data_IF_467590530528
#
_entry.id   IF_467590530528
#
_cell.length_a   1.000
_cell.length_b   1.000
_cell.length_c   1.000
_cell.angle_alpha   90.00
_cell.angle_beta   90.00
_cell.angle_gamma   90.00
#
_symmetry.space_group_name_H-M   'P 1'
#
loop_
_entity.id
_entity.type
_entity.pdbx_description
1 polymer ?
#
# COMPACT_ATOMS: atom_id res chain seq x y z
N UNK A 1 -8.95 8.07 -23.73
CA UNK A 1 -9.91 6.69 -23.15
C UNK A 1 -10.37 7.50 -21.68
N UNK A 2 -9.46 7.57 -21.34
CA UNK A 2 -9.86 8.14 -19.72
C UNK A 2 -10.66 9.18 -19.22
N UNK A 3 -11.07 10.42 -20.37
CA UNK A 3 -11.80 11.35 -20.31
C UNK A 3 -13.13 11.22 -20.15
N UNK A 4 -13.86 10.15 -20.70
CA UNK A 4 -15.37 9.81 -20.99
C UNK A 4 -15.54 8.85 -19.73
N UNK A 5 -14.48 8.05 -19.39
CA UNK A 5 -14.68 7.34 -17.66
C UNK A 5 -14.81 8.25 -16.66
N UNK A 6 -13.85 8.97 -16.31
CA UNK A 6 -13.72 10.12 -15.48
C UNK A 6 -15.32 10.72 -15.52
N UNK A 7 -15.34 11.74 -16.76
CA UNK A 7 -17.18 12.27 -16.82
C UNK A 7 -18.12 11.37 -16.42
N UNK A 8 -17.90 9.93 -16.95
CA UNK A 8 -19.15 9.44 -15.90
C UNK A 8 -19.28 8.93 -14.81
N UNK A 9 -18.18 8.69 -14.32
CA UNK A 9 -17.94 8.50 -12.98
C UNK A 9 -18.17 9.88 -12.19
N UNK A 10 -17.48 11.00 -12.23
CA UNK A 10 -18.15 12.11 -11.61
C UNK A 10 -19.72 12.31 -11.99
N UNK A 11 -20.41 12.23 -12.95
CA UNK A 11 -21.82 12.56 -12.75
C UNK A 11 -22.50 11.32 -12.19
N UNK A 12 -22.04 10.29 -12.46
CA UNK A 12 -22.67 8.87 -11.50
C UNK A 12 -22.47 9.38 -9.81
N UNK A 13 -21.36 9.51 -9.65
CA UNK A 13 -20.98 9.95 -8.01
C UNK A 13 -21.88 11.12 -7.57
N UNK A 14 -21.98 12.01 -8.47
CA UNK A 14 -23.08 14.04 -8.05
C UNK A 14 -24.37 12.65 -7.89
N UNK A 15 -24.81 11.94 -8.89
CA UNK A 15 -26.38 11.28 -8.70
C UNK A 15 -26.58 10.72 -7.61
N UNK A 16 -25.77 9.74 -7.10
CA UNK A 16 -25.86 8.56 -6.24
C UNK A 16 -24.86 8.71 -5.10
N UNK A 17 -24.19 9.81 -4.53
CA UNK A 17 -23.37 10.06 -3.64
C UNK A 17 -23.92 10.70 -2.97
N UNK A 18 -24.61 10.51 -1.40
CA UNK A 18 -24.39 11.73 -0.60
C UNK A 18 -23.35 11.74 0.41
N UNK A 19 -23.03 13.28 0.79
CA UNK A 19 -22.37 13.30 1.60
C UNK A 19 -22.77 12.97 3.06
N UNK A 20 -21.90 12.43 3.63
CA UNK A 20 -21.90 12.05 5.31
C UNK A 20 -21.77 13.45 5.74
N UNK A 21 -22.67 13.78 6.69
CA UNK A 21 -22.62 14.75 7.16
C UNK A 21 -21.55 15.12 8.34
N UNK A 22 -20.49 16.03 7.98
CA UNK A 22 -19.36 15.87 9.25
C UNK A 22 -19.67 16.91 10.26
N UNK A 23 -20.10 16.17 11.29
CA UNK A 23 -20.43 16.12 12.86
C UNK A 23 -19.30 17.06 13.50
N UNK A 24 -17.66 16.50 13.43
CA UNK A 24 -16.36 16.96 13.99
C UNK A 24 -16.14 18.59 13.64
N UNK A 25 -15.93 19.06 14.49
CA UNK A 25 -15.68 20.57 15.04
C UNK A 25 -13.84 20.36 14.01
N UNK A 26 -13.96 21.27 13.66
CA UNK A 26 -12.54 21.80 13.21
C UNK A 26 -11.24 21.48 14.96
N UNK A 27 -11.72 22.06 15.36
CA UNK A 27 -10.46 21.92 17.16
C UNK A 27 -10.09 20.29 17.31
N UNK A 28 -11.60 19.82 16.82
CA UNK A 28 -11.31 17.97 17.30
C UNK A 28 -10.59 17.46 16.29
N UNK A 29 -10.77 18.10 14.96
CA UNK A 29 -9.50 17.18 13.97
C UNK A 29 -8.34 17.81 14.11
N UNK A 30 -7.85 19.21 14.63
CA UNK A 30 -6.68 19.40 14.94
C UNK A 30 -6.41 18.44 16.19
N UNK A 31 -7.10 18.10 16.92
CA UNK A 31 -6.01 17.73 18.65
C UNK A 31 -5.69 15.96 17.84
N UNK A 32 -5.77 15.67 16.63
CA UNK A 32 -5.23 14.54 16.16
C UNK A 32 -3.88 14.71 16.48
N UNK A 33 -3.12 15.77 16.27
CA UNK A 33 -1.43 16.01 16.15
C UNK A 33 -0.95 15.99 17.61
N UNK A 34 -1.64 16.27 18.68
CA UNK A 34 -1.77 15.76 19.89
C UNK A 34 -1.42 14.58 20.13
N UNK A 35 -1.77 13.58 19.54
CA UNK A 35 -1.97 12.31 20.14
C UNK A 35 -0.38 11.92 19.20
N UNK A 36 0.69 10.82 20.34
CA UNK A 36 1.37 10.06 19.79
C UNK A 36 0.87 9.23 19.06
N UNK A 37 0.08 8.38 18.82
CA UNK A 37 -0.12 7.23 17.66
C UNK A 37 -0.52 7.92 16.74
N UNK A 38 -0.69 9.07 16.51
CA UNK A 38 -0.85 10.23 14.82
C UNK A 38 0.15 9.74 14.29
N UNK A 39 1.58 9.69 14.59
CA UNK A 39 3.12 10.28 14.25
C UNK A 39 3.10 8.41 13.65
N UNK A 40 3.25 8.13 14.83
CA UNK A 40 3.08 6.29 14.65
C UNK A 40 2.70 5.80 13.39
N UNK A 41 0.86 6.45 13.84
CA UNK A 41 0.16 5.41 12.58
C UNK A 41 1.03 6.47 10.95
N UNK A 42 1.39 7.23 10.85
CA UNK A 42 1.53 8.28 9.87
C UNK A 42 2.85 7.33 9.48
N UNK A 43 3.36 7.47 9.95
CA UNK A 43 5.21 6.88 9.69
C UNK A 43 5.23 5.25 9.19
N UNK A 44 3.79 4.52 9.87
CA UNK A 44 3.68 3.09 9.52
C UNK A 44 2.69 2.89 8.17
N UNK A 45 2.04 3.76 8.31
CA UNK A 45 1.04 3.98 6.72
C UNK A 45 2.30 4.35 5.36
N UNK A 46 2.71 5.51 6.14
CA UNK A 46 3.98 6.01 4.83
C UNK A 46 4.94 4.70 4.39
N UNK A 47 5.46 3.97 5.84
CA UNK A 47 6.18 2.83 4.88
C UNK A 47 5.84 1.69 4.46
N UNK A 48 4.56 1.58 4.39
CA UNK A 48 3.49 0.44 3.82
C UNK A 48 3.47 0.99 2.38
N UNK A 49 2.45 1.80 2.26
CA UNK A 49 2.05 2.82 1.18
C UNK A 49 3.25 3.22 0.43
N UNK A 50 3.86 4.11 0.39
CA UNK A 50 5.54 4.43 -0.30
C UNK A 50 6.09 3.14 -0.67
N UNK A 51 6.14 2.47 -0.02
CA UNK A 51 6.73 1.11 -0.60
C UNK A 51 6.20 0.54 -1.46
N UNK A 52 4.62 0.68 -1.03
CA UNK A 52 3.66 0.06 -2.53
C UNK A 52 3.62 0.78 -3.65
N UNK A 53 3.48 1.97 -3.46
CA UNK A 53 3.21 2.60 -4.45
C UNK A 53 4.90 3.07 -5.26
N UNK A 54 5.60 3.50 -4.45
CA UNK A 54 7.10 3.18 -5.37
C UNK A 54 7.51 2.59 -5.98
N UNK A 55 7.50 1.05 -5.75
CA UNK A 55 7.53 -0.28 -6.69
C UNK A 55 6.89 -0.35 -7.31
N UNK A 56 5.54 0.19 -7.43
CA UNK A 56 4.61 -0.02 -8.31
C UNK A 56 5.19 0.79 -9.64
N UNK A 57 5.47 1.79 -9.19
CA UNK A 57 5.77 3.09 -10.05
C UNK A 57 7.03 2.29 -10.85
N UNK A 58 8.11 1.95 -9.95
CA UNK A 58 9.52 1.46 -10.74
C UNK A 58 9.65 0.28 -10.85
N UNK A 59 8.93 -1.27 -10.80
CA UNK A 59 9.18 -2.39 -11.01
C UNK A 59 9.01 -2.52 -12.43
N UNK A 60 8.93 -1.88 -13.47
CA UNK A 60 9.04 -2.02 -14.47
C UNK A 60 10.89 -1.88 -15.20
N UNK A 61 10.65 -0.49 -14.86
CA UNK A 61 12.50 -0.10 -14.74
C UNK A 61 13.39 -0.90 -14.06
N UNK A 62 12.98 -1.24 -12.87
CA UNK A 62 14.05 -2.11 -12.05
C UNK A 62 13.89 -3.29 -12.46
N UNK A 63 13.10 -4.27 -13.16
CA UNK A 63 13.17 -4.99 -13.51
C UNK A 63 13.99 -5.12 -15.21
N UNK A 64 13.70 -4.13 -16.22
CA UNK A 64 14.05 -3.77 -17.62
C UNK A 64 15.93 -4.04 -16.98
N UNK A 65 15.99 -2.87 -15.83
CA UNK A 65 17.51 -2.71 -15.59
C UNK A 65 18.21 -3.95 -14.76
N UNK A 66 17.42 -5.06 -13.84
CA UNK A 66 17.98 -6.22 -13.26
C UNK A 66 18.14 -7.29 -14.79
N UNK A 67 17.31 -7.67 -15.25
CA UNK A 67 17.12 -8.33 -16.55
C UNK A 67 17.96 -8.05 -17.71
N UNK A 68 18.47 -6.88 -17.87
CA UNK A 68 19.21 -6.70 -18.68
C UNK A 68 20.56 -7.33 -18.97
N UNK A 69 21.20 -7.63 -20.54
CA UNK A 69 21.61 -8.91 -21.10
C UNK A 69 21.29 -10.70 -20.74
N UNK A 70 20.10 -10.68 -20.05
CA UNK A 70 19.94 -12.14 -19.59
C UNK A 70 19.17 -12.58 -21.00
N UNK A 71 19.13 -13.33 -22.09
CA UNK A 71 18.41 -13.97 -22.78
C UNK A 71 17.41 -14.47 -22.62
N UNK A 72 15.82 -14.14 -23.58
CA UNK A 72 14.95 -14.83 -23.15
C UNK A 72 14.16 -14.39 -21.69
N UNK A 73 14.70 -13.62 -21.23
CA UNK A 73 14.41 -13.31 -19.65
C UNK A 73 12.61 -12.67 -20.04
N UNK A 74 11.68 -12.75 -18.87
CA UNK A 74 10.48 -12.44 -18.87
C UNK A 74 10.28 -10.74 -19.24
N UNK A 75 9.69 -10.28 -19.52
CA UNK A 75 9.23 -8.93 -20.05
C UNK A 75 8.89 -8.58 -18.55
N UNK A 76 9.32 -7.26 -17.94
CA UNK A 76 9.25 -6.43 -17.15
C UNK A 76 8.36 -5.61 -16.59
N UNK A 77 8.32 -5.00 -17.78
CA UNK A 77 6.75 -4.23 -18.78
C UNK A 77 5.79 -4.94 -18.69
N UNK A 78 5.41 -6.13 -19.11
CA UNK A 78 4.49 -6.66 -19.58
C UNK A 78 4.12 -7.36 -17.85
N UNK A 79 4.59 -7.75 -16.93
CA UNK A 79 4.62 -8.37 -15.90
C UNK A 79 4.27 -7.15 -14.87
N UNK A 80 4.73 -5.49 -15.06
CA UNK A 80 4.91 -4.73 -13.77
C UNK A 80 3.41 -4.92 -13.50
N UNK A 81 2.02 -4.43 -14.04
CA UNK A 81 0.62 -4.80 -13.58
C UNK A 81 0.02 -5.38 -12.50
N UNK A 82 1.09 -6.59 -12.30
CA UNK A 82 0.92 -8.03 -11.37
C UNK A 82 1.09 -7.47 -9.79
N UNK A 83 2.18 -6.75 -9.23
CA UNK A 83 2.55 -6.14 -8.35
C UNK A 83 1.26 -5.32 -7.51
N UNK A 84 1.04 -4.49 -8.06
CA UNK A 84 0.35 -3.44 -7.63
C UNK A 84 -1.32 -4.25 -7.49
N UNK A 85 -1.38 -5.13 -8.36
CA UNK A 85 -2.76 -5.71 -8.16
C UNK A 85 -3.15 -7.29 -7.05
N UNK A 86 -1.77 -7.54 -6.74
CA UNK A 86 -1.52 -9.08 -5.71
C UNK A 86 -1.50 -7.72 -4.77
N UNK A 87 -1.20 -6.93 -4.26
CA UNK A 87 -1.23 -5.62 -2.94
C UNK A 87 -2.59 -5.42 -3.01
N UNK A 88 -2.96 -5.04 -4.21
CA UNK A 88 -4.80 -4.43 -4.18
C UNK A 88 -5.57 -5.89 -3.91
N UNK A 89 -5.25 -6.95 -4.14
CA UNK A 89 -6.07 -7.81 -3.59
C UNK A 89 -5.88 -8.39 -2.50
N UNK A 90 -4.45 -8.56 -2.02
CA UNK A 90 -3.88 -8.88 -0.27
C UNK A 90 -4.70 -7.68 0.69
N UNK A 91 -5.01 -6.77 0.29
CA UNK A 91 -5.43 -5.85 1.32
C UNK A 91 -7.16 -6.14 1.69
N UNK A 92 -7.68 -6.52 0.36
CA UNK A 92 -9.08 -7.10 1.04
C UNK A 92 -9.28 -8.56 2.02
N UNK A 93 -8.35 -9.06 1.32
CA UNK A 93 -8.57 -9.98 2.52
C UNK A 93 -7.70 -9.68 3.36
N UNK A 94 -6.72 -9.45 4.04
CA UNK A 94 -5.98 -8.79 4.91
C UNK A 94 -6.93 -7.96 6.09
N UNK A 95 -7.95 -7.16 5.48
CA UNK A 95 -9.12 -6.69 6.30
C UNK A 95 -9.38 -7.73 7.45
N UNK A 96 -9.95 -8.85 6.41
CA UNK A 96 -10.73 -9.44 7.35
C UNK A 96 -9.84 -11.00 8.57
N UNK A 97 -8.39 -10.94 8.16
CA UNK A 97 -7.44 -11.43 9.09
C UNK A 97 -7.07 -10.28 10.36
N UNK A 98 -7.40 -8.93 10.09
CA UNK A 98 -7.13 -7.96 10.82
C UNK A 98 -7.68 -7.68 12.07
N UNK A 99 -9.42 -7.92 11.12
CA UNK A 99 -10.24 -7.78 12.32
C UNK A 99 -9.93 -8.94 13.37
N UNK A 100 -10.02 -9.86 13.37
CA UNK A 100 -9.90 -11.42 13.79
C UNK A 100 -8.91 -11.24 15.07
N UNK A 101 -7.09 -11.21 14.55
CA UNK A 101 -6.44 -11.60 15.34
C UNK A 101 -5.22 -10.09 15.55
N UNK A 102 -6.08 -8.62 15.52
CA UNK A 102 -5.51 -7.65 16.21
C UNK A 102 -4.15 -7.00 14.93
N UNK A 103 -4.70 -5.59 14.53
CA UNK A 103 -4.43 -5.37 13.61
C UNK A 103 -2.70 -5.19 13.61
N UNK A 104 -2.27 -4.72 14.77
CA UNK A 104 -1.08 -4.48 15.40
C UNK A 104 -0.25 -5.45 15.38
N UNK A 105 -0.52 -6.79 15.01
CA UNK A 105 0.05 -8.05 15.22
C UNK A 105 0.37 -8.16 13.83
N UNK A 106 -0.81 -7.99 12.83
CA UNK A 106 -0.38 -8.21 11.77
C UNK A 106 0.31 -7.29 10.73
N UNK A 107 0.44 -6.15 11.30
CA UNK A 107 1.43 -4.84 11.41
C UNK A 107 2.73 -5.46 11.38
N UNK A 108 2.94 -6.51 12.35
CA UNK A 108 4.66 -7.23 13.20
C UNK A 108 4.91 -7.89 12.06
N UNK A 109 3.69 -8.90 11.79
CA UNK A 109 4.57 -9.65 11.05
C UNK A 109 4.54 -8.93 9.50
N UNK A 110 3.87 -8.77 8.90
CA UNK A 110 4.12 -7.70 7.29
C UNK A 110 5.42 -7.42 7.45
N UNK A 111 5.84 -6.21 8.53
CA UNK A 111 6.77 -5.44 8.94
C UNK A 111 8.45 -6.93 8.99
N UNK A 112 8.29 -7.57 9.18
CA UNK A 112 9.27 -8.75 9.23
C UNK A 112 9.20 -9.72 7.82
N UNK A 113 8.39 -9.99 7.41
CA UNK A 113 7.65 -10.33 5.90
C UNK A 113 8.49 -9.46 4.82
N UNK A 114 8.32 -8.22 5.07
CA UNK A 114 8.83 -7.24 4.01
C UNK A 114 10.21 -7.22 4.17
N UNK A 115 10.99 -7.02 5.54
CA UNK A 115 12.24 -7.18 5.49
C UNK A 115 13.09 -8.41 5.19
N UNK A 116 12.86 -9.53 5.15
CA UNK A 116 12.91 -10.52 4.47
C UNK A 116 13.25 -10.46 3.48
N UNK A 117 12.06 -10.13 2.47
CA UNK A 117 11.67 -9.55 1.18
C UNK A 117 12.78 -8.89 0.40
N UNK A 118 12.92 -7.57 1.40
CA UNK A 118 13.83 -6.92 0.93
C UNK A 118 15.32 -7.20 0.88
N UNK A 119 15.42 -7.79 2.31
CA UNK A 119 17.11 -8.34 2.14
C UNK A 119 17.33 -9.67 1.19
N UNK A 120 16.00 -10.21 0.68
CA UNK A 120 16.20 -11.83 -0.38
C UNK A 120 16.75 -10.34 -1.84
N UNK A 121 15.71 -9.31 -2.04
CA UNK A 121 15.87 -8.98 -3.29
C UNK A 121 17.45 -7.99 -3.01
N UNK A 122 17.86 -7.39 -2.30
CA UNK A 122 19.22 -6.88 -2.58
C UNK A 122 20.40 -8.02 -2.24
N UNK A 123 20.21 -8.97 -1.61
CA UNK A 123 21.16 -10.23 -2.04
C UNK A 123 21.18 -10.90 -3.09
N UNK A 124 19.63 -10.98 -3.71
CA UNK A 124 19.55 -11.96 -5.18
C UNK A 124 19.70 -10.85 -6.35
N UNK A 125 20.62 -11.65 -7.11
CA UNK A 125 20.77 -10.90 -8.47
C UNK A 125 20.55 -12.23 -9.44
N UNK A 126 19.80 -11.91 -10.31
CA UNK A 126 19.53 -12.97 -11.75
C UNK A 126 20.54 -13.30 -12.15
N UNK A 127 20.86 -14.45 -12.50
CA UNK A 127 22.23 -14.08 -13.95
C UNK A 127 21.31 -15.24 -14.62
N UNK A 128 20.08 -15.75 -14.73
CA UNK A 128 19.44 -16.97 -15.73
C UNK A 128 18.06 -16.46 -15.97
N UNK A 129 17.59 -16.89 -16.55
CA UNK A 129 15.80 -16.87 -16.95
C UNK A 129 14.84 -17.35 -16.14
N UNK A 130 15.78 -18.46 -15.04
CA UNK A 130 15.03 -18.80 -14.00
C UNK A 130 15.17 -17.95 -12.79
N UNK A 131 16.12 -17.27 -12.81
CA UNK A 131 16.80 -16.26 -11.60
C UNK A 131 15.84 -15.17 -11.67
N UNK A 132 15.56 -14.77 -13.03
CA UNK A 132 14.37 -13.67 -13.62
C UNK A 132 13.10 -13.91 -12.39
N UNK A 133 12.77 -15.07 -12.55
CA UNK A 133 11.28 -15.73 -12.15
C UNK A 133 11.56 -15.67 -10.14
N UNK A 134 12.29 -15.97 -10.12
CA UNK A 134 12.51 -15.68 -8.61
C UNK A 134 12.61 -14.42 -8.06
N UNK A 135 13.54 -13.40 -8.80
CA UNK A 135 13.33 -12.02 -8.60
C UNK A 135 12.02 -11.12 -8.54
N UNK A 136 11.04 -11.82 -9.66
CA UNK A 136 9.67 -11.24 -9.83
C UNK A 136 8.65 -11.86 -8.51
N UNK A 137 9.16 -13.63 -7.86
CA UNK A 137 8.37 -14.23 -6.92
C UNK A 137 8.62 -13.12 -5.62
N UNK A 138 9.68 -12.67 -5.82
CA UNK A 138 10.43 -11.84 -4.53
C UNK A 138 10.01 -10.39 -4.48
N UNK A 139 9.23 -9.95 -5.32
CA UNK A 139 8.94 -8.55 -5.87
C UNK A 139 7.56 -8.86 -5.10
N UNK A 140 7.01 -9.69 -5.97
CA UNK A 140 5.44 -9.79 -5.61
C UNK A 140 5.11 -10.52 -4.28
N UNK A 141 6.27 -10.55 -3.17
CA UNK A 141 5.98 -10.96 -2.01
C UNK A 141 5.85 -9.79 -1.07
N UNK A 142 6.70 -9.11 -1.65
CA UNK A 142 6.68 -7.76 -1.30
C UNK A 142 6.02 -6.84 -1.64
N UNK A 143 4.92 -6.98 -2.62
CA UNK A 143 3.67 -6.70 -2.86
C UNK A 143 2.81 -6.98 -2.33
N UNK A 144 2.61 -8.44 -1.98
CA UNK A 144 1.22 -8.85 -1.12
C UNK A 144 1.63 -8.69 0.06
N UNK A 145 2.75 -8.57 1.31
CA UNK A 145 3.07 -7.64 2.18
C UNK A 145 2.83 -6.50 2.90
N UNK A 146 3.05 -5.38 2.07
CA UNK A 146 2.83 -4.00 1.90
C UNK A 146 0.98 -3.55 1.98
N UNK A 147 0.51 -4.86 0.71
CA UNK A 147 -1.24 -5.05 0.96
C UNK A 147 -1.51 -5.13 2.02
N UNK A 148 -1.41 -6.22 2.82
CA UNK A 148 -1.66 -6.47 3.90
C UNK A 148 -1.09 -5.70 4.98
N UNK A 149 0.12 -4.76 4.59
CA UNK A 149 0.45 -3.82 6.41
C UNK A 149 -0.31 -2.62 5.86
N UNK A 150 -1.01 -2.25 4.61
CA UNK A 150 -1.67 -1.19 4.33
C UNK A 150 -3.24 -1.12 4.77
N UNK A 151 -3.85 -2.44 4.74
CA UNK A 151 -5.08 -2.61 5.42
C UNK A 151 -5.21 -2.70 6.78
N UNK A 152 -4.15 -3.63 7.71
CA UNK A 152 -3.80 -3.63 8.86
C UNK A 152 -3.57 -2.41 9.63
N UNK A 153 -3.00 -1.41 9.05
CA UNK A 153 -2.43 0.19 9.42
C UNK A 153 -3.72 0.99 9.74
N UNK A 154 -4.31 1.05 8.35
CA UNK A 154 -6.03 1.36 7.98
C UNK A 154 -7.13 0.76 9.06
N UNK A 155 -6.73 -0.36 9.77
CA UNK A 155 -7.65 -1.00 10.57
C UNK A 155 -7.47 -0.36 12.22
N UNK A 156 -6.37 -0.55 12.32
CA UNK A 156 -5.47 0.33 13.54
C UNK A 156 -5.94 1.71 13.69
N UNK A 157 -5.92 2.50 13.02
CA UNK A 157 -6.86 4.05 13.09
C UNK A 157 -7.79 3.28 13.15
N UNK A 158 -8.78 3.27 12.73
CA UNK A 158 -10.27 3.00 13.04
C UNK A 158 -10.00 2.74 14.96
N UNK A 159 -9.77 1.61 15.47
CA UNK A 159 -9.44 1.75 16.31
C UNK A 159 -9.07 2.36 17.92
N UNK A 160 -7.80 2.68 17.44
CA UNK A 160 -6.89 3.50 18.15
C UNK A 160 -7.82 5.16 18.47
N UNK A 161 -8.52 5.56 17.08
CA UNK A 161 -8.97 6.78 17.71
C UNK A 161 -10.79 6.86 17.58
N UNK A 162 -11.35 7.90 18.28
CA UNK A 162 -12.61 7.83 18.25
C UNK A 162 -13.24 8.31 17.06
N UNK A 163 -14.43 7.91 16.23
CA UNK A 163 -14.87 8.04 15.45
C UNK A 163 -14.75 9.41 14.98
N UNK A 164 -15.11 10.40 15.95
CA UNK A 164 -14.91 11.84 15.35
C UNK A 164 -13.28 12.52 14.90
N UNK A 165 -12.43 11.50 15.30
CA UNK A 165 -10.82 11.61 14.67
C UNK A 165 -10.45 11.28 14.01
N UNK A 166 -11.38 9.81 13.87
CA UNK A 166 -10.51 8.67 12.45
C UNK A 166 -10.49 9.18 11.33
N UNK A 167 -11.53 9.94 10.67
CA UNK A 167 -11.33 10.43 9.23
C UNK A 167 -10.62 11.29 9.17
N UNK A 168 -9.75 12.16 10.30
CA UNK A 168 -8.64 13.47 10.15
C UNK A 168 -7.42 12.33 10.29
N UNK A 169 -7.43 11.25 11.41
CA UNK A 169 -6.21 10.89 10.93
C UNK A 169 -5.70 10.29 9.93
N UNK A 170 -6.61 8.65 9.22
CA UNK A 170 -7.41 8.51 7.91
C UNK A 170 -6.13 9.08 6.99
N UNK A 171 -7.20 10.79 6.80
CA UNK A 171 -7.02 11.74 6.02
C UNK A 171 -5.57 12.24 5.64
N UNK A 172 -4.96 12.58 6.88
CA UNK A 172 -3.62 12.88 7.53
C UNK A 172 -2.64 11.88 6.75
N UNK A 173 -2.31 10.89 7.72
CA UNK A 173 -1.74 9.62 6.95
C UNK A 173 -1.59 9.41 5.81
N UNK A 174 -2.79 9.60 5.23
CA UNK A 174 -2.94 9.38 3.69
C UNK A 174 -2.25 9.99 2.95
N UNK A 175 -2.56 11.81 2.88
CA UNK A 175 -2.02 12.69 2.66
C UNK A 175 -0.39 12.58 2.92
N UNK A 176 0.24 12.21 4.12
CA UNK A 176 2.13 11.89 4.01
C UNK A 176 2.13 10.91 3.00
N UNK A 177 1.33 9.58 2.81
CA UNK A 177 1.55 8.53 2.45
C UNK A 177 2.50 8.63 1.32
N UNK A 178 0.91 9.44 0.94
CA UNK A 178 0.97 10.08 -0.79
C UNK A 178 1.92 10.28 -1.42
N UNK A 179 3.59 11.15 -0.27
CA UNK A 179 4.81 11.64 -0.92
C UNK A 179 5.65 11.06 -0.38
N UNK A 180 5.84 9.45 -0.51
CA UNK A 180 6.59 8.31 0.02
C UNK A 180 6.97 8.00 -1.94
N UNK A 181 6.21 7.91 -2.54
CA UNK A 181 6.54 7.21 -3.99
C UNK A 181 7.64 8.69 -4.96
#
# INVERSE_FOLDING_TARGET
VWIPLVALVTILSWLFLRSVPVTANIKQQWAIFGNKHTWFMTLFYYGTFATFAGLGAQLALLGNHTFAGIEGAPSAVALAWLGPVIGALSRVGAGQVSDKIRGGRVTTIMAICNIIGLLALWWYKPTSVAGCWIWLIIMFWIFFWTGVGNASTTEQMAVLFPPLQGGAVVGWTSAIGAYGP
#
